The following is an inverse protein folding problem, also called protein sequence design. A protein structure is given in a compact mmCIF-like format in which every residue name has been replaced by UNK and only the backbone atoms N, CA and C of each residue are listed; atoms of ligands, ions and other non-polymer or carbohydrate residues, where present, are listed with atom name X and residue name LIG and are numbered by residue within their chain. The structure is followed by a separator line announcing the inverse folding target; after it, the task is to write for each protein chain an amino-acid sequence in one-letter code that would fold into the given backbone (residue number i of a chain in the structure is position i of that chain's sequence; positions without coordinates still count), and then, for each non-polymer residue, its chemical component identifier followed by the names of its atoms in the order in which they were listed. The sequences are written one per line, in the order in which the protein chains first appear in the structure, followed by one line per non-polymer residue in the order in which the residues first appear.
data_IF_448951910864
#
_entry.id   IF_448951910864
#
_cell.length_a   1.000
_cell.length_b   1.000
_cell.length_c   1.000
_cell.angle_alpha   90.00
_cell.angle_beta   90.00
_cell.angle_gamma   90.00
#
_symmetry.space_group_name_H-M   'P 1'
#
loop_
_entity.id
_entity.type
_entity.pdbx_description
1 polymer ?
#
# COMPACT_ATOMS: atom_id res chain seq x y z
N UNK A 1 10.83 17.40 18.08
CA UNK A 1 10.13 17.87 17.60
C UNK A 1 9.80 16.49 16.65
N UNK A 2 8.32 16.37 16.54
CA UNK A 2 7.71 15.02 15.35
C UNK A 2 7.73 15.99 14.04
N UNK A 3 8.39 16.31 13.16
CA UNK A 3 7.52 16.65 11.82
C UNK A 3 6.32 16.80 11.62
N UNK A 4 5.32 17.89 12.06
CA UNK A 4 3.84 17.72 11.73
C UNK A 4 3.41 17.05 10.20
N UNK A 5 3.16 16.81 10.25
CA UNK A 5 2.35 16.40 8.16
C UNK A 5 2.13 17.66 7.86
N UNK A 6 2.65 17.77 6.28
CA UNK A 6 2.25 18.83 5.76
C UNK A 6 0.88 18.59 5.09
N UNK A 7 0.28 19.52 5.13
CA UNK A 7 -1.20 19.23 4.42
C UNK A 7 -2.00 20.50 3.62
N UNK A 8 -1.80 20.42 2.09
CA UNK A 8 -1.93 21.27 1.25
C UNK A 8 -3.23 20.86 0.33
N UNK A 9 -4.24 21.48 0.21
CA UNK A 9 -5.33 21.46 -0.74
C UNK A 9 -4.65 21.61 -1.79
N UNK A 10 -4.72 20.88 -3.24
CA UNK A 10 -4.73 20.67 -4.52
C UNK A 10 -5.86 21.52 -4.87
N UNK A 11 -6.89 21.93 -4.37
CA UNK A 11 -8.04 22.51 -5.35
C UNK A 11 -9.19 20.94 -5.93
N UNK A 12 -9.61 21.02 -6.65
CA UNK A 12 -10.74 20.84 -7.73
C UNK A 12 -9.83 19.53 -7.80
N UNK A 13 -9.03 18.65 -8.62
CA UNK A 13 -8.82 17.48 -8.96
C UNK A 13 -10.04 17.15 -9.87
N UNK A 14 -9.53 16.70 -10.81
CA UNK A 14 -10.73 15.30 -11.74
C UNK A 14 -10.68 14.15 -11.37
N UNK A 15 -10.91 13.31 -12.56
CA UNK A 15 -11.17 11.73 -12.07
C UNK A 15 -9.96 11.15 -11.63
N UNK A 16 -9.65 10.39 -10.70
CA UNK A 16 -8.63 9.76 -9.64
C UNK A 16 -7.87 9.05 -10.82
N UNK A 17 -8.26 8.18 -11.58
CA UNK A 17 -7.67 7.29 -12.58
C UNK A 17 -6.60 8.18 -13.14
N UNK A 18 -7.38 9.24 -14.12
CA UNK A 18 -6.65 10.28 -14.82
C UNK A 18 -5.69 11.20 -13.95
N UNK A 19 -6.08 11.58 -12.72
CA UNK A 19 -4.82 12.34 -11.75
C UNK A 19 -3.77 11.14 -11.68
N UNK A 20 -4.16 9.71 -11.32
CA UNK A 20 -2.57 8.62 -10.93
C UNK A 20 -2.42 8.38 -12.27
N UNK A 21 -2.54 8.74 -13.85
CA UNK A 21 -1.76 8.46 -14.77
C UNK A 21 -0.37 9.54 -14.95
N UNK A 22 -0.66 10.79 -14.10
CA UNK A 22 0.33 11.51 -13.91
C UNK A 22 1.41 11.15 -13.28
N UNK A 23 1.43 9.95 -12.42
CA UNK A 23 2.81 9.26 -11.57
C UNK A 23 2.73 7.83 -12.52
N UNK A 24 2.91 7.28 -13.48
CA UNK A 24 3.43 6.39 -13.97
C UNK A 24 4.34 5.98 -14.02
N UNK A 25 5.47 7.26 -14.13
CA UNK A 25 6.64 6.89 -14.32
C UNK A 25 7.50 6.50 -12.65
N UNK A 26 6.98 6.81 -11.78
CA UNK A 26 6.84 6.15 -10.51
C UNK A 26 6.64 4.97 -9.58
N UNK A 27 7.92 4.54 -9.18
CA UNK A 27 7.68 2.93 -8.27
C UNK A 27 6.59 2.54 -8.00
N UNK A 28 5.40 1.78 -7.52
CA UNK A 28 4.80 1.58 -6.87
C UNK A 28 3.84 2.24 -6.41
N UNK A 29 3.45 3.09 -8.04
CA UNK A 29 1.86 3.94 -8.08
C UNK A 29 0.96 2.58 -7.67
N UNK A 30 0.30 3.19 -6.06
CA UNK A 30 -1.14 3.15 -5.97
C UNK A 30 -2.16 4.24 -5.90
N UNK A 31 -3.18 3.24 -6.55
CA UNK A 31 -4.57 3.75 -6.44
C UNK A 31 -5.52 3.25 -5.31
N UNK A 32 -6.38 3.52 -4.93
CA UNK A 32 -7.30 2.74 -3.73
C UNK A 32 -8.02 3.83 -4.15
N UNK A 33 -9.30 3.23 -4.83
CA UNK A 33 -10.42 3.68 -5.25
C UNK A 33 -11.74 3.01 -4.46
N UNK A 34 -12.54 3.79 -4.09
CA UNK A 34 -13.81 3.30 -3.56
C UNK A 34 -14.97 3.49 -4.62
N UNK A 35 -15.75 2.27 -4.56
CA UNK A 35 -16.68 2.13 -5.96
C UNK A 35 -17.91 1.61 -4.70
N UNK A 36 -18.79 2.87 -4.46
CA UNK A 36 -20.13 1.88 -3.97
C UNK A 36 -20.91 1.61 -5.03
N UNK A 37 -21.56 0.60 -4.80
CA UNK A 37 -22.45 -0.54 -5.91
C UNK A 37 -23.78 0.77 -5.88
N UNK A 38 -24.31 0.99 -7.26
CA UNK A 38 -25.45 1.84 -7.10
C UNK A 38 -26.36 1.51 -6.26
N UNK A 39 -27.54 2.03 -5.49
CA UNK A 39 -28.65 1.99 -5.07
C UNK A 39 -29.56 0.68 -5.85
N UNK A 40 -29.54 0.27 -6.47
CA UNK A 40 -30.23 -0.37 -7.81
C UNK A 40 -29.91 -0.50 -8.89
N UNK A 41 -30.42 -1.84 -9.67
CA UNK A 41 -29.83 -2.15 -10.97
C UNK A 41 -30.54 -1.08 -12.49
N UNK A 42 -29.24 -0.43 -12.59
CA UNK A 42 -29.61 0.43 -13.60
C UNK A 42 -28.67 2.42 -13.38
N UNK A 43 -28.21 2.25 -11.75
CA UNK A 43 -27.64 3.42 -11.60
C UNK A 43 -26.34 2.97 -12.01
N UNK A 44 -25.59 4.43 -12.26
CA UNK A 44 -23.81 4.03 -12.34
C UNK A 44 -23.35 3.84 -11.00
N UNK A 45 -22.49 3.33 -10.92
CA UNK A 45 -21.70 2.76 -9.81
C UNK A 45 -21.13 4.90 -9.27
N UNK A 46 -21.70 4.79 -8.06
CA UNK A 46 -20.87 6.26 -7.57
C UNK A 46 -19.60 5.80 -6.82
N UNK A 47 -18.55 6.96 -7.12
CA UNK A 47 -17.10 6.89 -6.19
C UNK A 47 -18.10 7.38 -4.63
N UNK A 48 -17.11 6.30 -3.78
CA UNK A 48 -17.15 6.69 -2.51
C UNK A 48 -16.45 7.61 -1.92
N UNK A 49 -16.96 8.09 -1.03
CA UNK A 49 -15.88 9.48 -0.57
C UNK A 49 -14.94 10.18 -0.76
N UNK A 50 -13.64 8.68 -0.79
CA UNK A 50 -12.86 9.50 -1.05
C UNK A 50 -12.06 8.55 -1.85
N UNK A 51 -10.78 8.77 -2.60
CA UNK A 51 -10.30 8.02 -3.18
C UNK A 51 -8.10 8.27 -2.39
N UNK A 52 -7.42 7.52 -2.34
CA UNK A 52 -6.35 7.70 -2.54
C UNK A 52 -5.18 7.34 -3.34
N UNK A 53 -4.00 8.31 -3.50
CA UNK A 53 -2.96 8.32 -4.46
C UNK A 53 -1.30 8.41 -3.73
N UNK A 54 -0.85 7.50 -3.98
CA UNK A 54 0.41 7.57 -3.50
C UNK A 54 1.73 6.99 -4.50
N UNK A 55 3.35 7.27 -4.55
CA UNK A 55 3.67 6.52 -5.25
C UNK A 55 5.44 6.36 -4.42
N UNK A 56 6.37 5.90 -4.62
CA UNK A 56 7.63 5.69 -4.43
C UNK A 56 7.84 6.14 -3.26
N UNK A 57 7.36 4.65 -2.21
CA UNK A 57 7.47 4.32 -1.13
C UNK A 57 8.93 4.79 -0.73
N UNK A 58 8.99 5.40 0.65
CA UNK A 58 10.35 5.43 1.56
C UNK A 58 11.26 4.11 1.82
N UNK A 59 10.37 2.81 2.36
CA UNK A 59 10.42 1.59 2.23
C UNK A 59 9.64 0.60 1.67
N UNK A 60 9.85 -0.22 1.03
CA UNK A 60 9.28 -1.31 0.34
C UNK A 60 9.68 -2.85 0.91
N UNK A 61 8.66 -3.66 1.92
CA UNK A 61 9.12 -4.78 1.92
C UNK A 61 8.51 -5.80 1.35
N UNK A 62 8.92 -6.76 0.77
CA UNK A 62 8.75 -7.90 0.56
C UNK A 62 8.80 -9.20 0.73
N UNK A 63 8.34 -10.37 0.51
CA UNK A 63 8.36 -11.52 1.27
C UNK A 63 8.01 -12.91 -0.16
N UNK A 64 8.44 -14.16 -0.08
CA UNK A 64 8.24 -15.09 -0.90
C UNK A 64 8.56 -16.37 0.10
N UNK A 65 7.15 -17.00 0.69
CA UNK A 65 7.57 -17.52 1.32
C UNK A 65 8.59 -17.01 2.98
N UNK A 66 9.33 -18.07 3.43
CA UNK A 66 10.13 -17.52 4.54
C UNK A 66 11.17 -16.13 4.28
N UNK A 67 11.01 -16.23 2.45
CA UNK A 67 12.65 -15.24 2.66
C UNK A 67 11.84 -13.66 2.87
N UNK A 68 12.24 -12.49 3.49
CA UNK A 68 11.64 -11.31 3.25
C UNK A 68 12.86 -10.31 3.30
N UNK A 69 12.67 -9.74 1.99
CA UNK A 69 13.57 -8.06 1.89
C UNK A 69 12.98 -6.96 1.78
N UNK A 70 13.98 -6.41 2.28
CA UNK A 70 13.76 -4.89 2.28
C UNK A 70 14.13 -3.69 1.67
N UNK A 71 13.76 -2.80 0.93
CA UNK A 71 13.90 -1.91 -0.27
C UNK A 71 13.84 -0.25 0.38
N UNK A 72 15.03 0.08 -0.25
CA UNK A 72 15.14 1.78 0.37
C UNK A 72 16.05 2.34 -0.74
N UNK A 73 15.48 3.58 -1.28
CA UNK A 73 16.49 4.12 -2.20
C UNK A 73 17.26 3.17 -3.34
N UNK A 74 16.01 2.36 -3.84
CA UNK A 74 16.91 0.90 -4.96
C UNK A 74 18.06 0.16 -4.37
N UNK A 75 17.92 0.21 -3.24
CA UNK A 75 18.76 -0.72 -3.00
C UNK A 75 17.92 -1.87 -1.98
N UNK A 76 18.24 -3.37 -2.19
CA UNK A 76 17.41 -4.38 -1.75
C UNK A 76 18.56 -4.70 -0.61
N UNK A 77 17.73 -5.50 0.32
CA UNK A 77 18.28 -6.10 1.55
C UNK A 77 17.78 -7.67 1.98
N UNK A 78 18.33 -8.41 2.00
CA UNK A 78 17.63 -9.86 2.54
C UNK A 78 17.71 -9.50 4.13
N UNK A 79 16.68 -9.43 4.90
CA UNK A 79 16.31 -9.47 6.15
C UNK A 79 15.67 -10.83 7.10
N UNK A 80 14.95 -11.26 6.50
CA UNK A 80 14.90 -12.76 6.67
C UNK A 80 13.10 -12.01 8.42
N UNK A 81 12.83 -12.98 8.41
CA UNK A 81 11.21 -13.22 9.39
C UNK A 81 10.44 -12.60 9.07
N UNK A 82 9.63 -12.53 9.71
CA UNK A 82 7.81 -12.27 9.40
C UNK A 82 8.01 -10.44 8.32
N UNK A 83 7.32 -10.34 7.48
CA UNK A 83 7.44 -9.37 6.41
C UNK A 83 6.53 -8.52 7.26
N UNK A 84 4.98 -8.79 8.13
CA UNK A 84 4.02 -7.94 8.68
C UNK A 84 4.98 -7.16 9.82
N UNK A 85 5.55 -8.02 10.60
CA UNK A 85 6.07 -7.81 11.83
C UNK A 85 7.57 -6.37 11.61
N UNK A 86 8.11 -6.98 9.91
CA UNK A 86 9.12 -5.98 9.42
C UNK A 86 8.45 -4.31 9.39
N UNK A 87 6.95 -4.43 8.36
CA UNK A 87 6.37 -3.61 8.43
C UNK A 87 5.94 -2.42 9.77
N UNK A 88 5.68 -3.68 10.72
CA UNK A 88 5.03 -2.81 11.28
C UNK A 88 6.46 -2.18 12.57
N UNK A 89 7.77 -3.01 12.62
CA UNK A 89 8.87 -2.48 12.96
C UNK A 89 8.98 -1.13 12.28
N UNK A 90 8.86 -0.95 11.03
CA UNK A 90 9.39 0.42 10.46
C UNK A 90 8.35 1.43 10.27
N UNK A 91 6.78 1.26 10.29
CA UNK A 91 5.86 2.15 10.62
C UNK A 91 5.80 2.86 12.53
N UNK A 92 6.52 1.89 13.40
CA UNK A 92 6.30 2.66 14.45
C UNK A 92 7.40 3.43 14.45
N UNK A 93 8.98 3.64 13.62
CA UNK A 93 9.53 4.73 13.33
C UNK A 93 9.11 6.13 13.21
N UNK A 94 7.79 5.77 12.24
CA UNK A 94 7.75 7.46 12.12
C UNK A 94 5.93 7.44 12.54
N UNK A 95 5.63 6.76 13.44
CA UNK A 95 4.01 7.01 14.04
C UNK A 95 3.99 8.29 14.27
N UNK A 96 2.45 8.84 14.31
CA UNK A 96 2.03 10.28 14.41
C UNK A 96 0.91 10.06 14.18
N UNK A 97 0.60 11.36 15.32
CA UNK A 97 -1.07 11.50 15.78
C UNK A 97 -2.12 11.68 14.27
N UNK A 98 -2.85 11.39 14.27
CA UNK A 98 -3.85 11.66 12.87
C UNK A 98 -4.66 12.87 12.88
N UNK A 99 -4.62 13.96 11.59
CA UNK A 99 -4.74 14.99 11.39
C UNK A 99 -6.54 15.07 11.69
N UNK A 100 -7.14 15.44 12.77
CA UNK A 100 -8.65 15.36 12.55
C UNK A 100 -9.40 16.21 11.46
N UNK A 101 -9.91 15.92 10.63
CA UNK A 101 -10.79 16.37 9.42
C UNK A 101 -10.58 16.23 8.24
N UNK A 102 -8.89 15.16 7.99
CA UNK A 102 -8.43 14.68 6.86
C UNK A 102 -9.24 13.40 6.85
N UNK A 103 -9.03 13.30 5.30
CA UNK A 103 -9.21 11.81 5.04
C UNK A 103 -8.81 10.59 5.71
N UNK A 104 -8.71 9.79 6.02
CA UNK A 104 -8.89 8.38 7.49
C UNK A 104 -7.33 7.95 6.45
N UNK A 105 -6.76 7.56 5.81
CA UNK A 105 -5.28 7.37 4.75
C UNK A 105 -4.52 8.71 4.77
N UNK A 106 -3.79 8.94 6.09
CA UNK A 106 -2.92 9.59 5.44
C UNK A 106 -1.55 9.40 5.75
N UNK A 107 -1.17 8.45 4.68
CA UNK A 107 -0.19 7.89 4.82
C UNK A 107 0.35 6.50 5.86
N UNK A 108 1.14 5.76 5.38
CA UNK A 108 1.52 4.53 5.98
C UNK A 108 1.79 3.54 5.03
N UNK A 109 1.45 2.23 5.47
CA UNK A 109 1.87 1.18 4.87
C UNK A 109 0.47 0.70 3.80
N UNK A 110 0.74 0.16 2.49
CA UNK A 110 -0.05 -0.23 1.60
C UNK A 110 0.40 -0.74 0.44
N UNK A 111 -0.24 -1.68 -0.75
CA UNK A 111 0.09 -2.96 -1.09
C UNK A 111 -0.80 -3.99 -1.28
N UNK A 112 -0.13 -5.17 -1.08
CA UNK A 112 -0.79 -6.21 -1.62
C UNK A 112 -0.37 -7.57 -0.45
N UNK A 113 -1.03 -8.19 0.11
CA UNK A 113 -1.30 -9.80 0.57
C UNK A 113 -1.56 -10.58 -0.22
N UNK A 114 -0.95 -11.46 -0.87
CA UNK A 114 -1.05 -12.39 -2.14
C UNK A 114 -1.86 -13.77 -0.99
N UNK A 115 -2.44 -14.47 -1.53
CA UNK A 115 -3.34 -15.47 -1.12
C UNK A 115 -2.22 -16.21 -0.63
N UNK A 116 -0.57 -16.80 -0.96
CA UNK A 116 -0.27 -17.88 -0.59
C UNK A 116 0.99 -17.54 0.87
N UNK A 117 0.29 -16.06 0.92
CA UNK A 117 1.37 -15.61 2.09
C UNK A 117 0.45 -16.44 3.30
N UNK A 118 -0.71 -17.08 3.18
CA UNK A 118 -1.69 -18.68 3.71
C UNK A 118 -0.26 -19.32 4.41
N UNK A 119 0.67 -19.88 3.34
CA UNK A 119 1.29 -21.01 4.02
C UNK A 119 2.52 -20.52 4.91
N UNK A 120 2.66 -19.34 5.20
CA UNK A 120 3.56 -18.48 6.11
C UNK A 120 3.23 -18.50 7.62
N UNK A 121 1.60 -18.21 7.46
CA UNK A 121 0.81 -18.21 8.57
C UNK A 121 0.45 -19.94 9.11
N UNK A 122 -0.17 -20.46 8.21
CA UNK A 122 -0.71 -22.18 8.76
C UNK A 122 0.17 -22.88 8.39
N UNK A 123 0.34 -24.04 8.48
CA UNK A 123 0.77 -25.38 8.33
C UNK A 123 -0.30 -25.96 7.14
N UNK A 124 0.05 -25.49 6.12
CA UNK A 124 -1.04 -25.82 4.57
C UNK A 124 -0.05 -26.48 3.74
N UNK A 125 -0.65 -28.17 2.86
CA UNK A 125 0.22 -28.87 1.86
C UNK A 125 0.76 -27.69 1.30
N UNK A 126 2.06 -28.09 0.57
CA UNK A 126 2.58 -27.31 -0.44
C UNK A 126 2.19 -26.86 -1.78
N UNK A 127 1.57 -25.92 -2.67
CA UNK A 127 1.10 -25.92 -3.53
C UNK A 127 1.88 -26.86 -4.67
N UNK A 128 1.60 -27.37 -5.89
CA UNK A 128 2.02 -28.05 -6.88
C UNK A 128 2.90 -26.93 -7.96
N UNK A 129 2.56 -26.26 -7.82
CA UNK A 129 2.80 -24.90 -8.76
C UNK A 129 3.17 -24.02 -8.15
N UNK A 130 4.39 -22.58 -8.79
CA UNK A 130 4.53 -21.08 -8.46
C UNK A 130 4.40 -21.01 -9.82
N UNK A 131 3.04 -20.65 -10.90
CA UNK A 131 3.45 -20.15 -12.07
C UNK A 131 3.44 -19.24 -12.02
N UNK A 132 3.01 -17.71 -11.17
CA UNK A 132 3.24 -16.65 -11.51
C UNK A 132 4.55 -15.79 -11.15
N UNK A 133 4.65 -16.76 -9.75
CA UNK A 133 6.53 -16.42 -9.86
C UNK A 133 6.68 -15.11 -8.71
N UNK A 134 5.29 -14.69 -8.15
CA UNK A 134 5.29 -12.92 -7.98
C UNK A 134 5.51 -13.28 -5.80
N UNK A 135 6.17 -12.45 -5.54
CA UNK A 135 6.17 -11.98 -4.06
C UNK A 135 4.72 -12.12 -3.44
N UNK A 136 4.43 -12.76 -2.34
CA UNK A 136 3.50 -13.20 -1.65
C UNK A 136 2.83 -12.03 -0.62
N UNK A 137 4.38 -10.93 -0.59
CA UNK A 137 3.90 -9.85 0.05
C UNK A 137 4.34 -8.44 -0.60
N UNK A 138 3.81 -7.57 -1.04
CA UNK A 138 4.70 -6.21 -1.19
C UNK A 138 3.90 -5.29 -0.39
N UNK A 139 4.36 -4.60 0.56
CA UNK A 139 3.81 -3.28 1.61
C UNK A 139 4.71 -2.36 0.92
N UNK A 140 4.64 -1.04 0.42
CA UNK A 140 5.23 -0.06 0.70
C UNK A 140 4.69 0.60 1.96
N UNK A 141 6.04 1.55 2.39
CA UNK A 141 5.63 2.48 3.29
C UNK A 141 5.61 4.18 2.91
N UNK A 142 4.40 4.52 2.55
CA UNK A 142 4.35 6.05 1.97
C UNK A 142 4.62 7.27 2.88
N UNK A 143 5.65 7.95 2.76
CA UNK A 143 5.04 8.98 3.55
C UNK A 143 3.94 10.15 2.76
N UNK A 144 3.15 9.94 2.02
CA UNK A 144 2.23 10.78 1.48
C UNK A 144 1.71 10.36 0.83
N UNK A 145 0.23 11.09 0.55
CA UNK A 145 -1.21 10.46 0.09
C UNK A 145 -1.89 11.48 -0.34
#
# INVERSE_FOLDING_TARGET
MSPLPLVESLGKLGDPAHVAAGFLDLPYLLLLDSATAGRGAGEAPQLGRFSFLSADPAIVVRSKGATTEVGEGGKWRGQGGDALAIVRSNLALWECDAVPGLPPFQGGAAGYIGYDFGAVLERLPPTRYDDLAIPDVVLGLYDWV
#
